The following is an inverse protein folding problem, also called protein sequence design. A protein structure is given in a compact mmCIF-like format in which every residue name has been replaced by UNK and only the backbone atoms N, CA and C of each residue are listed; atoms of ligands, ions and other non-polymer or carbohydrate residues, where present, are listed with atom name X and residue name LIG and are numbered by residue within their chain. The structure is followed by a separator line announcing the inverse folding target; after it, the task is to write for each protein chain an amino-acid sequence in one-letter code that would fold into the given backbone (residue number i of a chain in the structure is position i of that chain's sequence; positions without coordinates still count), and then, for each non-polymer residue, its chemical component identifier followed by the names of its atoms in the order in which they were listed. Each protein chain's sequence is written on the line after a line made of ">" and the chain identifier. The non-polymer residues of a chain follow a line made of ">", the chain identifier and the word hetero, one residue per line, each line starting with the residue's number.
data_IF_140629018570
#
_entry.id   IF_140629018570
#
_cell.length_a   1.000
_cell.length_b   1.000
_cell.length_c   1.000
_cell.angle_alpha   90.00
_cell.angle_beta   90.00
_cell.angle_gamma   90.00
#
_symmetry.space_group_name_H-M   'P 1'
#
loop_
_entity.id
_entity.type
_entity.pdbx_description
1 polymer ?
#
# COMPACT_ATOMS: atom_id res chain seq x y z
N UNK A 1 -8.59 2.74 -10.01
CA UNK A 1 -9.05 1.99 -10.99
C UNK A 1 -7.85 1.95 -12.25
N UNK A 2 -7.52 2.73 -12.93
CA UNK A 2 -6.36 2.75 -13.62
C UNK A 2 -4.99 2.02 -13.72
N UNK A 3 -4.84 2.02 -12.60
CA UNK A 3 -3.38 0.76 -12.31
C UNK A 3 -3.79 -0.40 -12.38
N UNK A 4 -4.95 -0.71 -11.59
CA UNK A 4 -5.56 -2.21 -11.60
C UNK A 4 -6.07 -2.20 -13.38
N UNK A 5 -6.68 -2.05 -13.56
CA UNK A 5 -6.74 -1.99 -15.61
C UNK A 5 -5.59 -2.39 -16.43
N UNK A 6 -4.34 -1.78 -15.65
CA UNK A 6 -3.15 -2.18 -16.60
C UNK A 6 -2.64 -3.26 -15.88
N UNK A 7 -2.44 -3.75 -14.40
CA UNK A 7 -2.15 -5.17 -14.20
C UNK A 7 -2.67 -6.19 -14.72
N UNK A 8 -3.81 -6.16 -14.95
CA UNK A 8 -5.04 -7.08 -15.27
C UNK A 8 -4.82 -7.45 -16.93
N UNK A 9 -4.42 -5.97 -17.61
CA UNK A 9 -3.67 -5.98 -19.08
C UNK A 9 -2.79 -6.28 -19.23
N UNK A 10 -1.47 -6.13 -18.33
CA UNK A 10 -0.15 -6.63 -18.40
C UNK A 10 0.21 -7.92 -18.40
N UNK A 11 -0.98 -8.92 -17.11
CA UNK A 11 -1.12 -10.04 -16.95
C UNK A 11 -1.65 -10.94 -18.22
N UNK A 12 -2.85 -10.49 -18.67
CA UNK A 12 -3.60 -11.11 -20.03
C UNK A 12 -2.08 -11.10 -21.01
N UNK A 13 -1.47 -10.42 -21.13
CA UNK A 13 -0.46 -9.87 -22.43
C UNK A 13 0.56 -11.17 -21.93
N UNK A 14 1.21 -10.95 -20.88
CA UNK A 14 2.39 -11.49 -21.03
C UNK A 14 2.28 -12.70 -20.46
N UNK A 15 1.35 -13.16 -20.01
CA UNK A 15 0.40 -14.50 -18.90
C UNK A 15 1.60 -16.18 -20.06
N UNK A 16 1.14 -15.84 -21.26
CA UNK A 16 1.55 -17.40 -22.06
C UNK A 16 3.46 -17.20 -21.55
N UNK A 17 3.77 -15.67 -22.14
CA UNK A 17 5.15 -15.42 -21.28
C UNK A 17 5.87 -16.02 -20.31
N UNK A 18 4.92 -15.74 -19.22
CA UNK A 18 5.50 -16.18 -17.75
C UNK A 18 5.41 -17.66 -17.30
N UNK A 19 4.41 -18.06 -18.44
CA UNK A 19 4.13 -20.05 -18.21
C UNK A 19 5.04 -20.46 -19.17
N UNK A 20 6.21 -20.21 -19.47
CA UNK A 20 7.09 -20.88 -20.74
C UNK A 20 8.15 -21.24 -19.86
N UNK A 21 8.50 -22.32 -19.69
CA UNK A 21 9.93 -23.08 -19.23
C UNK A 21 11.21 -22.21 -19.61
N UNK A 22 11.80 -22.00 -18.37
CA UNK A 22 13.17 -21.27 -18.72
C UNK A 22 14.21 -22.07 -18.76
N UNK A 23 14.96 -22.27 -20.23
CA UNK A 23 15.87 -23.07 -20.40
C UNK A 23 17.42 -22.27 -19.43
N UNK A 24 17.97 -23.77 -18.27
CA UNK A 24 19.20 -22.91 -17.98
C UNK A 24 20.48 -23.62 -18.47
N UNK A 25 21.36 -23.36 -17.53
CA UNK A 25 22.85 -24.49 -17.90
C UNK A 25 22.78 -25.07 -17.77
N UNK A 26 23.53 -26.20 -17.81
CA UNK A 26 23.74 -27.63 -16.67
C UNK A 26 25.19 -27.55 -16.51
N UNK A 27 25.60 -28.54 -15.33
CA UNK A 27 27.09 -28.46 -15.36
C UNK A 27 27.84 -29.27 -15.99
N UNK A 28 28.98 -29.62 -16.16
CA UNK A 28 29.54 -31.14 -16.57
C UNK A 28 29.62 -32.51 -16.17
N UNK A 29 29.05 -31.90 -14.47
CA UNK A 29 28.71 -33.58 -13.76
C UNK A 29 27.19 -33.89 -14.27
N UNK A 30 26.55 -33.14 -14.86
CA UNK A 30 25.05 -33.49 -15.22
C UNK A 30 25.51 -34.05 -16.70
N UNK A 31 26.13 -33.85 -17.24
CA UNK A 31 26.12 -34.16 -19.25
C UNK A 31 25.61 -35.30 -19.22
N UNK A 32 24.71 -35.69 -20.10
CA UNK A 32 24.70 -35.16 -21.39
C UNK A 32 22.44 -34.44 -21.03
N UNK A 33 22.78 -34.70 -19.71
CA UNK A 33 21.18 -33.48 -19.44
C UNK A 33 20.96 -32.44 -19.77
N UNK A 34 19.88 -32.10 -20.40
CA UNK A 34 19.39 -30.40 -19.87
C UNK A 34 18.30 -29.99 -18.75
N UNK A 35 18.07 -29.03 -18.39
CA UNK A 35 17.66 -28.78 -17.50
C UNK A 35 16.59 -27.26 -17.65
N UNK A 36 15.68 -26.84 -16.85
CA UNK A 36 14.61 -26.31 -17.05
C UNK A 36 13.53 -25.79 -16.05
N UNK A 37 13.56 -24.53 -15.82
CA UNK A 37 12.90 -23.65 -14.91
C UNK A 37 11.39 -24.15 -14.87
N UNK A 38 10.17 -24.69 -14.37
CA UNK A 38 9.03 -24.75 -14.39
C UNK A 38 8.30 -23.97 -13.38
N UNK A 39 7.56 -22.92 -13.69
CA UNK A 39 6.90 -22.05 -12.50
C UNK A 39 5.35 -22.97 -12.43
N UNK A 40 4.79 -23.15 -11.04
CA UNK A 40 3.88 -23.85 -10.66
C UNK A 40 2.61 -23.22 -9.94
N UNK A 41 1.42 -23.22 -9.81
CA UNK A 41 0.74 -22.85 -8.35
C UNK A 41 1.41 -22.86 -7.39
N UNK A 42 1.36 -22.35 -6.44
CA UNK A 42 1.57 -22.55 -4.80
C UNK A 42 0.12 -23.64 -3.91
N UNK A 43 -0.57 -23.31 -4.89
CA UNK A 43 -2.43 -24.05 -4.12
C UNK A 43 -3.32 -22.86 -3.66
N UNK A 44 -3.24 -22.48 -2.78
CA UNK A 44 -4.30 -21.37 -2.19
C UNK A 44 -3.49 -20.40 -1.13
N UNK A 45 -4.17 -19.44 -2.18
CA UNK A 45 -3.75 -17.65 -1.57
C UNK A 45 -3.94 -17.27 -0.17
N UNK A 46 -4.10 -16.56 0.78
CA UNK A 46 -4.54 -15.80 1.10
C UNK A 46 -3.74 -14.09 1.10
N UNK A 47 -5.06 -12.97 0.59
CA UNK A 47 -4.86 -12.04 0.55
C UNK A 47 -5.24 -10.91 1.54
N UNK A 48 -4.59 -10.55 2.48
CA UNK A 48 -4.96 -9.44 3.58
C UNK A 48 -4.68 -8.00 3.01
N UNK A 49 -5.86 -7.24 2.83
CA UNK A 49 -5.42 -6.10 2.47
C UNK A 49 -5.50 -4.79 3.25
N UNK A 50 -5.23 -3.83 2.88
CA UNK A 50 -5.30 -2.42 3.85
C UNK A 50 -6.23 -1.71 3.35
N UNK A 51 -6.64 -0.67 4.49
CA UNK A 51 -7.78 0.44 3.95
C UNK A 51 -7.57 1.57 3.21
N UNK A 52 -6.54 1.72 3.27
CA UNK A 52 -5.85 2.91 2.40
C UNK A 52 -5.80 3.78 1.08
N UNK A 53 -5.85 2.39 0.54
CA UNK A 53 -5.88 2.11 -1.12
C UNK A 53 -7.43 0.81 -0.82
N UNK A 54 -8.55 0.62 -0.90
CA UNK A 54 -8.78 -0.61 -0.35
C UNK A 54 -8.88 -1.29 -1.51
N UNK A 55 -9.28 -0.39 -2.82
CA UNK A 55 -9.44 -1.20 -3.62
C UNK A 55 -8.23 -2.08 -5.19
N UNK A 56 -7.32 -0.98 -4.90
CA UNK A 56 -6.12 -1.33 -5.34
C UNK A 56 -5.19 -2.51 -4.70
N UNK A 57 -5.21 -2.29 -3.24
CA UNK A 57 -4.20 -3.13 -2.33
C UNK A 57 -5.40 -4.64 -2.35
N UNK A 58 -6.39 -4.59 -2.40
CA UNK A 58 -6.88 -5.42 -2.46
C UNK A 58 -6.79 -6.64 -3.68
N UNK A 59 -6.95 -5.98 -4.63
CA UNK A 59 -7.35 -6.79 -6.38
C UNK A 59 -5.78 -7.14 -6.85
N UNK A 60 -4.84 -6.13 -6.91
CA UNK A 60 -3.78 -5.80 -7.55
C UNK A 60 -2.75 -7.47 -7.48
N UNK A 61 -2.87 -7.37 -6.16
CA UNK A 61 -2.30 -9.29 -5.60
C UNK A 61 -3.00 -10.10 -5.73
N UNK A 62 -4.28 -10.19 -5.83
CA UNK A 62 -5.19 -11.04 -6.50
C UNK A 62 -5.27 -11.61 -7.71
N UNK A 63 -4.73 -10.54 -9.00
CA UNK A 63 -4.44 -10.30 -10.08
C UNK A 63 -3.02 -11.52 -10.62
N UNK A 64 -2.45 -11.29 -9.53
CA UNK A 64 -1.18 -12.07 -9.82
C UNK A 64 -1.39 -12.90 -9.06
N UNK A 65 -2.15 -13.82 -7.99
CA UNK A 65 -2.27 -15.05 -7.73
C UNK A 65 -2.84 -15.83 -8.89
N UNK A 66 -4.09 -15.00 -9.24
CA UNK A 66 -4.71 -15.39 -9.95
C UNK A 66 -4.13 -16.11 -11.46
N UNK A 67 -3.50 -14.82 -11.63
CA UNK A 67 -2.66 -15.24 -13.24
C UNK A 67 -1.24 -16.47 -13.00
N UNK A 68 -0.97 -16.86 -11.74
CA UNK A 68 -0.04 -18.07 -11.12
C UNK A 68 -0.69 -18.93 -11.03
N UNK A 69 -1.58 -19.37 -11.75
CA UNK A 69 -3.07 -20.44 -11.15
C UNK A 69 -3.36 -20.71 -9.78
N UNK A 70 -3.30 -19.92 -8.81
CA UNK A 70 -3.96 -20.18 -7.21
C UNK A 70 -4.92 -20.17 -7.79
N UNK A 71 -5.83 -20.68 -6.33
CA UNK A 71 -7.09 -20.28 -5.28
C UNK A 71 -6.94 -19.06 -4.28
N UNK A 72 -7.85 -18.43 -4.31
CA UNK A 72 -7.62 -17.43 -3.68
C UNK A 72 -8.61 -17.04 -2.72
N UNK A 73 -8.41 -16.45 -1.18
CA UNK A 73 -9.51 -15.93 -0.12
C UNK A 73 -8.77 -14.25 -0.22
N UNK A 74 -9.18 -13.55 -0.72
CA UNK A 74 -9.28 -12.27 0.04
C UNK A 74 -10.20 -11.78 1.23
N UNK A 75 -9.55 -11.20 2.20
CA UNK A 75 -9.65 -10.41 3.29
C UNK A 75 -9.55 -8.99 2.86
N UNK A 76 -10.90 -8.40 2.65
CA UNK A 76 -10.39 -7.03 2.86
C UNK A 76 -10.53 -6.59 4.26
N UNK A 77 -10.24 -4.92 4.52
CA UNK A 77 -10.21 -4.18 5.75
C UNK A 77 -11.30 -3.59 6.11
N UNK A 78 -11.56 -4.22 6.76
CA UNK A 78 -12.93 -3.59 7.73
C UNK A 78 -13.10 -1.83 8.17
N UNK A 79 -11.89 -1.07 7.86
CA UNK A 79 -11.43 0.01 8.10
C UNK A 79 -12.24 0.69 6.75
N UNK A 80 -12.59 0.19 5.55
CA UNK A 80 -12.70 0.62 4.45
C UNK A 80 -14.30 0.15 3.86
N UNK A 81 -15.09 0.07 4.68
CA UNK A 81 -16.73 -1.01 4.94
C UNK A 81 -17.62 -1.31 3.53
N UNK A 82 -17.04 0.35 2.76
CA UNK A 82 -18.47 0.13 1.81
C UNK A 82 -17.65 -0.35 0.80
N UNK A 83 -16.17 -0.19 0.04
CA UNK A 83 -15.06 -1.12 -0.12
C UNK A 83 -14.98 -2.56 -0.03
N UNK A 84 -15.33 -2.94 1.21
CA UNK A 84 -15.35 -4.35 1.68
C UNK A 84 -16.32 -5.23 1.37
N UNK A 85 -17.48 -4.19 1.32
CA UNK A 85 -18.91 -5.18 1.04
C UNK A 85 -18.60 -4.91 -0.68
N UNK A 86 -18.42 -3.77 -1.62
CA UNK A 86 -18.34 -3.49 -2.72
C UNK A 86 -17.39 -5.10 -3.57
N UNK A 87 -16.46 -5.70 -3.19
CA UNK A 87 -15.66 -6.58 -2.91
C UNK A 87 -16.21 -7.96 -2.70
N UNK A 88 -17.10 -8.19 -1.87
CA UNK A 88 -17.53 -9.12 -1.39
C UNK A 88 -19.19 -9.48 -2.23
N UNK A 89 -19.89 -8.50 -2.97
CA UNK A 89 -20.61 -8.69 -4.23
C UNK A 89 -19.98 -8.88 -5.21
N UNK A 90 -18.65 -8.31 -5.60
CA UNK A 90 -18.46 -7.87 -7.25
C UNK A 90 -18.11 -9.26 -7.59
N UNK A 91 -17.04 -9.30 -6.27
CA UNK A 91 -15.97 -10.89 -6.85
C UNK A 91 -17.20 -11.91 -6.89
N UNK A 92 -17.77 -11.70 -5.92
CA UNK A 92 -18.84 -13.27 -5.63
C UNK A 92 -19.97 -13.03 -7.38
N UNK A 93 -20.09 -12.42 -7.99
CA UNK A 93 -20.45 -12.03 -8.97
C UNK A 93 -19.99 -12.60 -10.54
N UNK A 94 -18.65 -12.23 -10.89
CA UNK A 94 -17.61 -12.30 -11.47
C UNK A 94 -16.83 -13.53 -11.27
N UNK A 95 -16.32 -14.19 -10.45
CA UNK A 95 -15.29 -14.96 -10.23
C UNK A 95 -16.02 -16.57 -10.06
N UNK A 96 -14.94 -17.41 -10.48
CA UNK A 96 -15.76 -18.68 -10.00
C UNK A 96 -15.72 -18.79 -8.21
N UNK A 97 -16.70 -18.49 -7.87
CA UNK A 97 -16.56 -19.03 -6.21
C UNK A 97 -16.23 -19.82 -5.26
N UNK A 98 -15.58 -21.30 -6.32
CA UNK A 98 -15.04 -22.30 -5.62
C UNK A 98 -13.58 -22.15 -5.74
N UNK A 99 -13.18 -21.33 -6.38
CA UNK A 99 -11.57 -21.11 -6.01
C UNK A 99 -11.68 -19.13 -5.70
N UNK A 100 -11.92 -18.66 -5.78
CA UNK A 100 -12.16 -17.16 -5.55
C UNK A 100 -13.05 -16.78 -4.64
N UNK A 101 -12.78 -16.89 -3.34
CA UNK A 101 -13.65 -15.94 -2.10
C UNK A 101 -13.27 -14.83 -1.48
N UNK A 102 -14.62 -13.83 -1.09
CA UNK A 102 -14.03 -12.76 -0.12
C UNK A 102 -14.26 -13.21 1.12
N UNK A 103 -13.26 -12.82 1.96
CA UNK A 103 -14.07 -13.67 3.53
C UNK A 103 -14.10 -11.43 4.46
N UNK A 104 -15.21 -11.37 4.75
CA UNK A 104 -15.23 -9.87 5.68
C UNK A 104 -14.95 -10.22 6.65
N UNK A 105 -14.50 -9.05 7.78
CA UNK A 105 -14.22 -9.20 9.33
C UNK A 105 -13.14 -8.36 9.73
N UNK A 106 -13.40 -8.73 10.98
CA UNK A 106 -12.06 -7.91 12.10
C UNK A 106 -11.47 -8.75 11.91
N UNK A 107 -10.75 -8.47 13.66
CA UNK A 107 -9.65 -9.14 14.12
C UNK A 107 -10.04 -10.91 14.28
N UNK A 108 -11.32 -11.35 14.92
CA UNK A 108 -11.68 -12.29 15.10
C UNK A 108 -11.20 -13.29 13.99
N UNK A 109 -12.07 -12.71 13.12
CA UNK A 109 -12.69 -13.39 11.17
C UNK A 109 -11.21 -13.79 10.92
N UNK A 110 -9.95 -12.91 10.87
CA UNK A 110 -8.78 -12.43 10.41
C UNK A 110 -7.68 -13.38 11.49
N UNK A 111 -8.20 -13.89 12.26
CA UNK A 111 -7.15 -14.72 12.90
C UNK A 111 -7.83 -16.32 13.02
N UNK A 112 -9.15 -16.25 12.92
CA UNK A 112 -9.86 -17.68 12.71
C UNK A 112 -9.47 -17.69 11.27
N UNK A 113 -9.04 -17.33 9.71
CA UNK A 113 -8.45 -17.31 8.90
C UNK A 113 -6.72 -17.98 8.92
N UNK A 114 -6.48 -17.16 9.92
CA UNK A 114 -4.42 -17.12 9.89
C UNK A 114 -4.54 -18.52 11.06
N UNK A 115 -5.07 -19.14 11.56
CA UNK A 115 -5.04 -20.43 11.71
C UNK A 115 -4.97 -21.78 10.69
N UNK A 116 -5.46 -21.17 9.55
CA UNK A 116 -6.03 -22.31 8.40
C UNK A 116 -4.73 -22.26 7.50
N UNK A 117 -4.05 -23.89 6.93
CA UNK A 117 -3.29 -23.91 6.15
C UNK A 117 -3.48 -22.88 4.59
N UNK A 118 -2.27 -22.43 4.62
CA UNK A 118 -2.21 -21.92 3.33
C UNK A 118 -0.76 -21.98 2.75
N UNK A 119 -0.92 -22.28 1.14
CA UNK A 119 0.48 -22.12 0.32
C UNK A 119 0.59 -20.80 0.56
N UNK A 120 0.39 -19.90 0.40
CA UNK A 120 1.33 -18.06 0.77
C UNK A 120 0.14 -17.42 1.15
N UNK A 121 0.67 -16.58 1.95
CA UNK A 121 0.10 -15.73 2.72
C UNK A 121 0.50 -14.15 1.93
N UNK A 122 -0.20 -13.15 1.75
CA UNK A 122 0.14 -11.66 0.67
C UNK A 122 -0.57 -10.87 2.09
N UNK A 123 0.27 -10.12 2.63
CA UNK A 123 -0.26 -8.56 3.84
C UNK A 123 0.24 -8.21 3.42
N UNK A 124 -0.76 -6.78 3.68
CA UNK A 124 -0.68 -5.09 3.22
C UNK A 124 -1.03 -4.71 4.78
N UNK A 125 -0.39 -4.17 5.35
CA UNK A 125 -0.15 -2.94 6.76
C UNK A 125 0.52 -2.76 7.66
N UNK A 126 0.88 -3.04 8.84
CA UNK A 126 1.61 -2.24 9.54
C UNK A 126 2.51 -3.94 10.34
N UNK A 127 3.61 -3.43 10.71
CA UNK A 127 4.88 -4.25 11.24
C UNK A 127 4.16 -4.47 12.21
N UNK A 128 3.43 -4.27 13.50
CA UNK A 128 2.73 -4.53 14.33
C UNK A 128 2.08 -6.20 13.52
N UNK A 129 0.75 -6.17 12.94
CA UNK A 129 0.57 -7.32 12.50
C UNK A 129 1.06 -8.24 11.53
N UNK A 130 1.97 -7.53 10.74
CA UNK A 130 2.99 -8.30 9.97
C UNK A 130 3.57 -9.47 10.74
N UNK A 131 4.07 -9.00 12.22
CA UNK A 131 4.74 -10.40 12.60
C UNK A 131 3.63 -11.79 13.70
N UNK A 132 2.48 -11.09 13.64
CA UNK A 132 1.05 -11.82 14.21
C UNK A 132 1.11 -12.44 12.65
N UNK A 133 0.71 -12.16 11.46
CA UNK A 133 0.88 -12.50 10.39
C UNK A 133 2.03 -14.60 10.26
N UNK A 134 3.04 -13.13 10.30
CA UNK A 134 4.56 -14.21 10.11
C UNK A 134 4.17 -15.56 11.26
N UNK A 135 3.68 -15.36 12.35
CA UNK A 135 4.10 -16.09 13.62
C UNK A 135 3.30 -17.40 12.99
N UNK A 136 1.65 -16.98 12.92
CA UNK A 136 0.72 -17.61 12.62
C UNK A 136 1.47 -19.05 11.27
N UNK A 137 1.91 -17.79 10.11
CA UNK A 137 2.52 -18.86 8.75
C UNK A 137 3.71 -19.69 9.00
N UNK A 138 4.44 -19.34 10.38
CA UNK A 138 5.56 -20.22 11.00
C UNK A 138 4.94 -21.87 11.17
N UNK A 139 3.36 -21.63 11.85
CA UNK A 139 2.65 -23.29 12.42
C UNK A 139 2.63 -24.44 10.84
N UNK A 140 2.71 -23.99 9.63
CA UNK A 140 2.33 -24.06 8.69
C UNK A 140 3.59 -24.30 7.66
N UNK A 141 4.65 -23.41 7.60
CA UNK A 141 5.66 -23.29 6.67
C UNK A 141 5.33 -22.22 5.49
N UNK A 142 4.53 -21.59 5.71
CA UNK A 142 3.79 -20.99 4.47
C UNK A 142 4.91 -19.67 4.55
N UNK A 143 4.93 -19.68 3.20
CA UNK A 143 5.98 -18.27 2.99
C UNK A 143 4.53 -17.03 3.00
N UNK A 144 5.11 -15.89 2.77
CA UNK A 144 4.54 -14.62 3.01
C UNK A 144 5.65 -13.80 2.49
N UNK A 145 4.26 -12.98 1.62
CA UNK A 145 4.66 -11.37 1.76
C UNK A 145 4.49 -10.79 2.63
N UNK A 146 4.89 -9.26 3.31
CA UNK A 146 4.36 -8.32 4.32
C UNK A 146 5.00 -7.39 3.72
N UNK A 147 3.69 -6.18 2.67
CA UNK A 147 4.21 -5.04 2.33
C UNK A 147 3.68 -4.13 3.17
N UNK A 148 5.00 -3.59 3.98
CA UNK A 148 4.52 -3.47 5.43
C UNK A 148 4.79 -1.08 5.31
N UNK A 149 4.63 -0.73 5.97
CA UNK A 149 4.62 0.74 6.29
C UNK A 149 6.76 0.85 6.83
N UNK A 150 6.77 2.60 6.91
CA UNK A 150 8.04 3.11 7.47
C UNK A 150 7.96 4.90 7.33
N UNK A 151 9.24 5.23 7.57
CA UNK A 151 9.36 6.38 7.43
C UNK A 151 10.25 6.97 6.26
N UNK A 152 9.54 7.03 5.13
CA UNK A 152 9.88 7.30 3.89
C UNK A 152 10.44 8.52 3.66
N UNK A 153 11.95 8.79 3.98
CA UNK A 153 12.74 10.72 3.94
C UNK A 153 12.83 10.95 2.63
N UNK A 154 12.48 12.03 2.52
CA UNK A 154 13.08 12.89 1.22
C UNK A 154 14.34 13.72 1.53
N UNK A 155 15.52 13.61 0.81
CA UNK A 155 16.42 14.32 0.80
C UNK A 155 15.98 15.71 -0.41
N UNK A 156 16.28 16.93 0.50
CA UNK A 156 16.34 17.65 -1.01
C UNK A 156 18.02 18.29 -0.41
N UNK A 157 18.71 18.05 -1.51
CA UNK A 157 19.76 18.98 -1.72
C UNK A 157 19.97 20.23 -1.79
N UNK A 158 20.26 21.12 -1.51
CA UNK A 158 20.56 22.34 -1.27
C UNK A 158 21.36 23.23 -2.75
N UNK A 159 22.05 22.31 -3.62
CA UNK A 159 22.63 22.64 -5.17
C UNK A 159 21.67 23.84 -5.26
N UNK A 160 22.19 24.97 -6.18
CA UNK A 160 21.78 25.90 -7.28
C UNK A 160 20.63 25.45 -8.46
N UNK A 161 20.91 24.21 -8.73
CA UNK A 161 20.31 23.74 -10.32
C UNK A 161 18.92 22.74 -9.60
N UNK A 162 18.50 22.82 -8.36
CA UNK A 162 17.35 22.28 -8.30
C UNK A 162 16.62 23.50 -8.24
N UNK A 163 15.73 22.49 -9.29
CA UNK A 163 14.02 23.27 -9.39
C UNK A 163 13.22 23.19 -8.63
N UNK A 164 13.43 24.19 -7.56
CA UNK A 164 12.44 24.48 -6.45
C UNK A 164 11.06 24.08 -6.47
N UNK A 165 10.20 25.06 -7.18
CA UNK A 165 9.17 24.50 -7.76
C UNK A 165 8.86 23.04 -8.11
N UNK A 166 9.45 22.42 -9.22
CA UNK A 166 9.12 21.17 -9.28
C UNK A 166 9.40 20.05 -8.28
N UNK A 167 10.02 20.29 -7.35
CA UNK A 167 10.63 19.60 -6.10
C UNK A 167 9.10 19.80 -5.25
N UNK A 168 9.21 20.96 -4.85
CA UNK A 168 8.06 21.48 -3.92
C UNK A 168 6.97 20.84 -4.33
N UNK A 169 6.37 20.59 -5.66
CA UNK A 169 5.23 20.37 -6.28
C UNK A 169 4.95 18.43 -6.13
N UNK A 170 6.18 17.81 -6.67
CA UNK A 170 6.48 16.47 -6.26
C UNK A 170 6.30 16.14 -4.66
N UNK A 171 7.03 17.03 -4.07
CA UNK A 171 6.66 16.35 -2.43
C UNK A 171 5.01 16.52 -1.85
N UNK A 172 4.18 17.96 -3.05
CA UNK A 172 2.80 17.96 -2.15
C UNK A 172 2.01 17.00 -2.95
N UNK A 173 2.23 16.25 -3.96
CA UNK A 173 1.81 15.22 -4.82
C UNK A 173 1.82 14.13 -3.88
N UNK A 174 2.99 13.86 -3.69
CA UNK A 174 3.38 12.54 -3.10
C UNK A 174 2.74 12.12 -1.32
N UNK A 175 2.84 13.85 -1.08
CA UNK A 175 2.50 13.53 0.65
C UNK A 175 0.69 13.88 0.73
N UNK A 176 0.17 15.01 0.10
CA UNK A 176 -0.90 15.29 0.44
C UNK A 176 -1.90 14.91 -0.65
N UNK A 177 -1.68 15.01 -2.25
CA UNK A 177 -2.30 14.34 -3.03
C UNK A 177 -2.15 13.03 -2.88
N UNK A 178 -1.92 12.33 -2.24
CA UNK A 178 -1.55 10.59 -2.03
C UNK A 178 -2.99 10.63 -0.85
N UNK A 179 -3.93 10.81 -0.54
CA UNK A 179 -4.66 9.83 0.14
C UNK A 179 -4.31 10.84 1.32
N UNK A 180 -4.26 12.18 1.59
CA UNK A 180 -3.77 13.47 2.47
C UNK A 180 -2.44 12.50 3.81
N UNK A 181 -1.32 11.83 2.84
CA UNK A 181 -0.22 11.68 3.68
C UNK A 181 -0.39 9.95 3.87
N UNK A 182 -2.09 9.45 3.70
CA UNK A 182 -2.53 8.10 4.32
C UNK A 182 -1.70 6.90 3.50
N UNK A 183 -0.41 7.06 2.65
CA UNK A 183 0.41 6.14 2.01
C UNK A 183 1.64 5.71 2.64
N UNK A 184 1.81 4.41 2.43
CA UNK A 184 2.96 3.56 2.77
C UNK A 184 4.49 4.08 1.93
N UNK A 185 3.99 4.38 0.94
CA UNK A 185 4.89 5.49 0.39
C UNK A 185 5.15 6.74 0.25
N UNK A 186 4.76 7.57 1.06
CA UNK A 186 4.47 8.89 1.31
C UNK A 186 5.42 9.47 1.77
N UNK A 187 6.08 10.70 1.09
CA UNK A 187 6.84 11.38 2.08
C UNK A 187 6.94 11.50 3.61
N UNK A 188 7.56 10.85 4.34
CA UNK A 188 7.03 11.18 5.81
C UNK A 188 7.59 12.48 6.98
N UNK A 189 9.12 12.77 5.73
CA UNK A 189 9.79 13.77 6.47
C UNK A 189 10.67 13.87 5.79
N UNK A 190 10.92 15.86 5.84
CA UNK A 190 12.43 15.71 5.05
C UNK A 190 13.41 16.32 5.53
N UNK A 191 14.65 15.83 4.89
CA UNK A 191 16.29 16.22 5.08
C UNK A 191 16.45 17.33 4.35
N UNK A 192 16.85 18.75 4.86
CA UNK A 192 17.79 19.34 3.87
C UNK A 192 18.86 20.38 4.79
N UNK A 193 19.79 21.26 3.88
CA UNK A 193 20.82 22.21 5.24
C UNK A 193 19.63 23.13 5.51
N UNK A 194 20.28 23.72 6.51
CA UNK A 194 20.14 24.85 7.49
C UNK A 194 19.51 26.23 6.74
N UNK A 195 20.09 26.24 5.92
CA UNK A 195 20.27 27.53 5.47
C UNK A 195 18.70 27.52 3.73
N UNK A 196 19.14 26.36 3.59
CA UNK A 196 17.95 25.97 2.42
C UNK A 196 16.64 25.68 2.61
N UNK A 197 16.17 25.39 4.46
CA UNK A 197 14.88 24.73 5.25
C UNK A 197 14.17 26.26 4.93
N UNK A 198 14.08 27.42 5.23
CA UNK A 198 13.06 28.34 4.84
C UNK A 198 12.78 28.54 3.88
N UNK A 199 13.86 28.91 2.62
CA UNK A 199 13.43 28.69 1.35
C UNK A 199 12.24 27.95 0.48
N UNK A 200 12.89 26.30 1.03
CA UNK A 200 12.18 25.10 0.69
C UNK A 200 10.55 24.93 1.47
N UNK A 201 10.44 25.92 2.89
CA UNK A 201 9.19 25.74 3.24
C UNK A 201 8.64 26.71 2.85
N UNK A 202 8.49 28.30 2.08
CA UNK A 202 8.06 29.00 1.94
C UNK A 202 7.61 28.74 0.25
N UNK A 203 8.23 28.05 -0.71
CA UNK A 203 7.94 27.39 -1.86
C UNK A 203 6.65 26.76 -1.50
N UNK A 204 6.82 25.32 -0.23
CA UNK A 204 5.97 24.27 -0.10
C UNK A 204 4.32 25.07 0.30
N UNK A 205 4.70 26.83 1.12
CA UNK A 205 3.43 26.94 1.42
C UNK A 205 2.61 27.81 0.16
N UNK A 206 3.48 28.13 -0.50
CA UNK A 206 2.70 29.10 -1.77
C UNK A 206 2.04 27.81 -2.49
N UNK A 207 2.49 26.51 -2.92
CA UNK A 207 2.14 25.57 -3.69
C UNK A 207 1.23 25.00 -3.41
N UNK A 208 0.89 24.58 -1.75
CA UNK A 208 0.22 24.13 -0.92
C UNK A 208 -1.28 24.93 -1.59
N UNK A 209 -1.21 26.33 -1.07
CA UNK A 209 -2.64 27.29 -1.29
C UNK A 209 -2.52 26.99 -2.70
N UNK A 210 -2.18 26.39 -4.01
CA UNK A 210 -2.31 26.39 -5.13
C UNK A 210 -2.60 25.27 -5.34
N UNK A 211 -2.71 24.35 -4.74
CA UNK A 211 -3.13 22.97 -4.48
C UNK A 211 -4.65 22.73 -4.16
N UNK A 212 -5.14 23.24 -2.50
CA UNK A 212 -5.75 23.10 -1.63
C UNK A 212 -6.77 24.17 -1.54
N UNK A 213 -6.11 25.19 -2.37
CA UNK A 213 -6.61 27.12 -2.11
C UNK A 213 -6.09 27.44 -0.27
N UNK A 214 -6.80 28.63 -0.03
CA UNK A 214 -6.18 29.18 1.27
C UNK A 214 -7.54 28.54 2.90
N UNK A 215 -7.74 27.78 2.46
CA UNK A 215 -8.88 26.92 3.40
C UNK A 215 -8.64 25.67 2.85
N UNK A 216 -7.26 24.28 3.12
CA UNK A 216 -7.50 23.26 2.75
C UNK A 216 -8.51 22.49 3.21
N UNK A 217 -9.11 22.79 4.54
CA UNK A 217 -10.42 22.18 4.96
C UNK A 217 -11.45 21.71 4.16
N UNK A 218 -11.58 23.07 3.65
CA UNK A 218 -13.03 23.22 2.53
C UNK A 218 -12.46 22.56 1.03
N UNK A 219 -11.72 22.21 0.61
CA UNK A 219 -10.44 21.53 -0.70
C UNK A 219 -11.79 20.45 -0.82
N UNK A 220 -12.15 20.49 -1.82
CA UNK A 220 -12.92 18.90 -2.19
C UNK A 220 -11.87 17.62 -2.91
N UNK A 221 -10.26 18.42 -2.83
CA UNK A 221 -9.36 17.37 -3.12
C UNK A 221 -8.65 16.95 -2.54
N UNK A 222 -9.29 17.43 -1.11
CA UNK A 222 -7.97 17.13 0.19
C UNK A 222 -9.19 16.17 0.58
N UNK A 223 -8.64 14.68 0.63
CA UNK A 223 -8.99 13.01 1.31
C UNK A 223 -8.81 13.39 3.13
N UNK A 224 -9.83 13.44 3.68
CA UNK A 224 -10.14 13.00 5.23
C UNK A 224 -9.28 11.59 5.87
N UNK A 225 -9.35 11.79 6.75
CA UNK A 225 -8.26 11.30 8.08
C UNK A 225 -9.50 10.01 8.30
N UNK A 226 -8.91 8.55 8.28
CA UNK A 226 -9.78 7.37 7.85
C UNK A 226 -10.46 7.63 9.25
N UNK A 227 -10.15 7.43 10.75
CA UNK A 227 -11.30 7.78 11.44
C UNK A 227 -11.07 7.96 12.78
N UNK A 228 -11.70 8.30 13.73
CA UNK A 228 -11.46 9.18 14.87
C UNK A 228 -10.02 8.95 15.82
N UNK A 229 -9.75 7.77 15.43
CA UNK A 229 -8.01 6.89 15.96
C UNK A 229 -6.89 7.36 15.49
N UNK A 230 -7.11 7.27 14.18
CA UNK A 230 -6.14 8.11 13.54
C UNK A 230 -5.66 9.62 13.29
N UNK A 231 -6.97 10.17 13.45
CA UNK A 231 -6.96 11.45 14.10
C UNK A 231 -6.46 12.20 15.17
N UNK A 232 -7.01 11.60 16.20
CA UNK A 232 -6.52 11.89 17.47
C UNK A 232 -5.02 11.17 17.77
N UNK A 233 -4.17 10.32 17.20
CA UNK A 233 -3.04 10.05 16.65
C UNK A 233 -2.01 10.98 16.21
N UNK A 234 -2.50 11.80 15.15
CA UNK A 234 -1.97 12.90 14.34
C UNK A 234 -2.16 14.06 15.41
N UNK A 235 -3.40 14.21 15.97
CA UNK A 235 -3.61 15.41 16.87
C UNK A 235 -2.47 15.36 17.95
N UNK A 236 -2.27 14.15 18.73
CA UNK A 236 -1.23 14.26 19.78
C UNK A 236 0.27 14.30 19.07
N UNK A 237 0.63 14.01 17.91
CA UNK A 237 1.73 14.70 17.36
C UNK A 237 2.13 16.08 17.39
N UNK A 238 1.20 16.45 16.85
CA UNK A 238 1.09 17.99 16.86
C UNK A 238 1.37 18.76 18.03
N UNK A 239 0.59 18.15 19.10
CA UNK A 239 0.49 18.73 20.30
C UNK A 239 1.30 18.16 21.43
N UNK A 240 2.44 17.70 20.69
CA UNK A 240 3.93 17.11 21.56
C UNK A 240 4.60 18.57 22.02
N UNK A 241 4.84 18.82 22.98
CA UNK A 241 5.70 20.10 23.70
C UNK A 241 7.28 20.43 22.38
N UNK A 242 7.14 19.14 22.04
CA UNK A 242 8.63 19.41 21.02
C UNK A 242 8.21 20.07 19.57
N UNK A 243 6.94 19.90 19.10
CA UNK A 243 6.48 20.09 18.07
C UNK A 243 5.60 21.31 18.10
N UNK A 244 4.83 21.60 18.47
CA UNK A 244 3.44 22.81 19.00
C UNK A 244 4.10 24.21 18.87
N UNK A 245 5.07 24.52 19.67
CA UNK A 245 6.35 25.33 19.27
C UNK A 245 7.00 25.79 18.32
N UNK A 246 6.98 24.92 17.08
CA UNK A 246 7.72 25.42 15.98
C UNK A 246 6.85 24.87 14.27
N UNK A 247 5.36 24.88 14.71
CA UNK A 247 4.38 24.85 13.34
C UNK A 247 4.76 26.05 12.70
N UNK A 248 5.65 25.71 11.49
CA UNK A 248 5.42 26.98 10.39
C UNK A 248 4.81 26.84 9.23
N UNK A 249 3.33 26.36 9.65
CA UNK A 249 2.50 26.25 8.30
C UNK A 249 1.25 25.38 8.79
N UNK A 250 0.22 25.89 8.76
CA UNK A 250 -1.07 25.33 8.74
C UNK A 250 -1.40 24.72 10.68
N UNK A 251 -2.15 23.36 11.05
CA UNK A 251 -1.93 22.70 12.51
C UNK A 251 -3.23 23.17 12.47
N UNK A 252 -4.19 24.18 11.91
CA UNK A 252 -6.19 23.45 11.88
C UNK A 252 -6.29 21.75 11.49
N UNK A 253 -6.99 21.37 12.60
CA UNK A 253 -7.61 19.90 12.74
C UNK A 253 -9.26 20.51 13.23
N UNK A 254 -9.97 19.64 12.22
CA UNK A 254 -11.42 19.45 12.90
C UNK A 254 -12.24 17.85 12.70
N UNK A 255 -12.25 17.57 14.10
CA UNK A 255 -13.01 16.48 14.00
C UNK A 255 -14.09 15.92 13.57
N UNK A 256 -14.75 16.77 13.17
CA UNK A 256 -16.17 16.86 12.56
C UNK A 256 -16.19 16.69 11.41
N UNK A 257 -14.95 16.86 10.25
CA UNK A 257 -15.48 16.87 8.96
C UNK A 257 -14.72 15.47 8.80
N UNK A 258 -14.39 14.81 9.72
CA UNK A 258 -13.86 12.93 9.03
C UNK A 258 -14.58 12.08 8.11
#
# INVERSE_FOLDING_TARGET
>A
IAMLKNSCKTAIKELKHWMTPEKVQTSLTTFPASAEIVSEPLGVVLVISAWNYPFLLSLDPVIGAIAAGNAVVLKPSEIAPATSALLAKLVGEYMDNSSIRVVEGAVDETSALLQQKWDKIFYTGNGRVGRIVMAAAAKHLTPVVLELGGKSPVVVDSNSNINLQVTTRRIIAGKWGCNNGQACISPDYIITTKDYAPKLVDALKTELESFYGKNPLESKDLSRIVNSNHFARLTKLLDDDKVSGKIVHGGEKDETKL
#
